data_IF_879744162010
#
_entry.id   IF_879744162010
#
_cell.length_a   1.000
_cell.length_b   1.000
_cell.length_c   1.000
_cell.angle_alpha   90.00
_cell.angle_beta   90.00
_cell.angle_gamma   90.00
#
_symmetry.space_group_name_H-M   'P 1'
#
loop_
_entity.id
_entity.type
_entity.pdbx_description
1 polymer ?
#
# COMPACT_ATOMS: atom_id res chain seq x y z
N UNK A 1 -0.66 -18.69 30.80
CA UNK A 1 -1.64 -17.55 30.00
C UNK A 1 -1.73 -17.64 28.53
N UNK A 2 -2.73 -18.23 28.07
CA UNK A 2 -3.13 -18.41 26.67
C UNK A 2 -3.04 -16.71 26.21
N UNK A 3 -2.68 -16.08 25.68
CA UNK A 3 -3.17 -14.79 24.77
C UNK A 3 -3.83 -15.17 23.39
N UNK A 4 -5.45 -15.23 23.46
CA UNK A 4 -5.77 -14.84 22.95
C UNK A 4 -5.88 -13.44 22.23
N UNK A 5 -4.67 -14.16 21.02
CA UNK A 5 -4.74 -12.99 20.44
C UNK A 5 -6.03 -12.95 19.52
N UNK A 6 -6.92 -11.50 19.75
CA UNK A 6 -8.21 -11.41 19.16
C UNK A 6 -7.96 -11.19 17.33
N UNK A 7 -8.52 -12.41 16.99
CA UNK A 7 -8.37 -12.79 15.88
C UNK A 7 -9.62 -11.84 14.85
N UNK A 8 -8.62 -11.05 13.75
CA UNK A 8 -10.33 -10.21 13.18
C UNK A 8 -10.45 -10.97 12.10
N UNK A 9 -11.61 -10.57 11.58
CA UNK A 9 -12.12 -11.30 10.32
C UNK A 9 -11.50 -10.40 8.99
N UNK A 10 -11.10 -11.41 7.81
CA UNK A 10 -10.67 -11.16 6.63
C UNK A 10 -11.46 -9.53 6.45
N UNK A 11 -12.92 -9.17 6.26
CA UNK A 11 -13.21 -7.97 6.53
C UNK A 11 -13.18 -6.74 7.69
N UNK A 12 -12.75 -7.22 8.70
CA UNK A 12 -12.43 -5.96 9.53
C UNK A 12 -10.91 -5.97 9.44
N UNK A 13 -9.96 -6.37 8.93
CA UNK A 13 -8.18 -6.16 8.45
C UNK A 13 -8.80 -5.37 7.35
N UNK A 14 -9.47 -5.52 6.03
CA UNK A 14 -9.84 -5.07 4.87
C UNK A 14 -10.05 -3.39 5.44
N UNK A 15 -11.41 -3.15 6.10
CA UNK A 15 -11.40 -2.18 6.91
C UNK A 15 -10.24 -1.56 7.62
N UNK A 16 -9.72 -1.78 8.22
CA UNK A 16 -8.16 -1.18 8.90
C UNK A 16 -7.47 -0.65 8.19
N UNK A 17 -7.32 -1.62 7.20
CA UNK A 17 -6.13 -1.06 6.06
C UNK A 17 -6.67 0.02 5.12
N UNK A 18 -8.11 -0.16 4.64
CA UNK A 18 -8.31 1.07 4.03
C UNK A 18 -8.44 1.71 4.65
N UNK A 19 -8.96 2.42 6.03
CA UNK A 19 -8.77 3.16 6.92
C UNK A 19 -7.30 4.08 7.19
N UNK A 20 -6.17 3.12 7.04
CA UNK A 20 -4.95 3.44 7.55
C UNK A 20 -4.80 4.24 6.46
N UNK A 21 -4.77 3.50 5.13
CA UNK A 21 -4.60 3.97 3.56
C UNK A 21 -5.21 5.35 3.47
N UNK A 22 -6.43 5.97 3.44
CA UNK A 22 -7.15 6.78 3.57
C UNK A 22 -6.92 8.41 4.29
N UNK A 23 -6.51 7.62 5.92
CA UNK A 23 -5.82 8.55 6.54
C UNK A 23 -4.70 9.02 6.78
N UNK A 24 -4.26 8.94 5.93
CA UNK A 24 -2.37 8.95 5.14
C UNK A 24 -1.12 8.32 6.88
N UNK A 25 -1.79 7.47 6.80
CA UNK A 25 -1.17 6.48 8.29
C UNK A 25 -1.68 7.47 9.54
N UNK A 26 -2.94 7.60 9.36
CA UNK A 26 -3.95 8.11 10.58
C UNK A 26 -3.62 9.23 10.89
N UNK A 27 -2.92 10.31 10.13
CA UNK A 27 -2.51 11.50 10.26
C UNK A 27 -3.92 12.58 10.23
N UNK A 28 -5.00 12.06 9.52
CA UNK A 28 -6.51 12.84 9.54
C UNK A 28 -7.25 11.83 9.54
N UNK A 29 -8.70 12.23 10.13
CA UNK A 29 -9.99 11.53 10.75
C UNK A 29 -10.42 11.36 8.75
N UNK A 30 -10.85 9.84 8.72
CA UNK A 30 -11.91 9.36 7.31
C UNK A 30 -12.99 9.17 7.35
N UNK A 31 -14.11 9.86 6.42
CA UNK A 31 -15.47 9.85 6.03
C UNK A 31 -16.05 8.36 6.52
N UNK A 32 -17.13 8.46 6.63
CA UNK A 32 -17.94 7.00 6.78
C UNK A 32 -17.96 6.55 4.63
N UNK A 33 -18.17 7.64 4.03
CA UNK A 33 -18.25 7.87 2.34
C UNK A 33 -16.70 7.60 1.96
N UNK A 34 -15.50 7.83 1.86
CA UNK A 34 -14.95 7.42 1.71
C UNK A 34 -14.34 6.60 1.86
N UNK A 35 -14.69 5.61 3.01
CA UNK A 35 -14.52 3.98 3.31
C UNK A 35 -15.55 3.20 2.61
N UNK A 36 -16.65 3.58 2.24
CA UNK A 36 -17.68 3.30 1.35
C UNK A 36 -17.15 2.89 -0.11
N UNK A 37 -16.96 3.99 -0.28
CA UNK A 37 -16.18 4.23 -1.52
C UNK A 37 -14.62 3.29 -1.93
N UNK A 38 -14.05 3.38 -1.21
CA UNK A 38 -12.83 2.18 -0.78
C UNK A 38 -12.83 1.21 -1.06
N UNK A 39 -13.98 0.62 -0.31
CA UNK A 39 -14.04 -0.50 0.04
C UNK A 39 -15.53 -1.28 -1.19
N UNK A 40 -15.96 -0.40 -1.81
CA UNK A 40 -16.70 -0.86 -3.02
C UNK A 40 -18.11 -1.11 -1.65
N UNK A 41 -18.44 -0.68 -0.97
CA UNK A 41 -19.10 -0.90 0.23
C UNK A 41 -20.46 0.07 0.64
N UNK A 42 -21.73 -0.14 0.60
CA UNK A 42 -22.53 0.62 1.21
C UNK A 42 -22.72 1.52 2.48
N UNK A 43 -22.72 3.01 2.43
CA UNK A 43 -22.88 3.46 3.45
C UNK A 43 -22.87 2.93 5.22
N UNK A 44 -24.29 2.29 4.77
CA UNK A 44 -25.00 1.68 6.11
C UNK A 44 -23.88 0.42 6.39
N UNK A 45 -23.53 -0.42 5.33
CA UNK A 45 -22.58 -2.00 6.11
C UNK A 45 -21.32 -1.18 6.51
N UNK A 46 -20.91 -0.13 6.07
CA UNK A 46 -19.57 0.72 6.35
C UNK A 46 -19.63 1.46 8.13
N UNK A 47 -20.81 2.08 8.54
CA UNK A 47 -21.44 2.27 9.49
C UNK A 47 -21.45 1.37 10.67
N UNK A 48 -21.96 0.11 10.28
CA UNK A 48 -22.21 -1.37 11.23
C UNK A 48 -21.18 -1.84 11.41
N UNK A 49 -20.21 -1.97 10.45
CA UNK A 49 -19.08 -2.12 10.54
C UNK A 49 -18.08 -1.29 11.57
N UNK A 50 -18.03 0.18 11.59
CA UNK A 50 -17.34 0.89 12.11
C UNK A 50 -17.62 0.76 13.24
N UNK A 51 -18.90 0.52 13.98
CA UNK A 51 -19.46 0.33 15.56
C UNK A 51 -18.78 -0.90 15.96
N UNK A 52 -18.56 -2.04 15.30
CA UNK A 52 -17.93 -3.18 15.41
C UNK A 52 -16.70 -2.92 15.29
N UNK A 53 -16.13 -2.42 15.24
CA UNK A 53 -14.51 -2.15 15.67
C UNK A 53 -14.17 -1.04 16.50
N UNK A 54 -15.20 -0.50 16.57
CA UNK A 54 -15.07 0.91 18.03
C UNK A 54 -15.44 -0.09 19.15
N UNK A 55 -16.23 -0.74 19.16
CA UNK A 55 -16.39 -1.94 20.06
C UNK A 55 -15.08 -2.36 20.61
N UNK A 56 -14.68 -3.20 19.53
CA UNK A 56 -13.19 -3.67 19.98
C UNK A 56 -11.94 -2.78 20.08
N UNK A 57 -12.46 -1.57 19.85
CA UNK A 57 -11.17 -0.73 20.45
C UNK A 57 -10.20 -0.16 19.72
N UNK A 58 -10.48 -0.96 18.61
CA UNK A 58 -9.50 -0.56 16.64
C UNK A 58 -9.62 0.45 16.26
N UNK A 59 -10.84 0.99 16.44
CA UNK A 59 -10.98 2.46 16.09
C UNK A 59 -11.59 3.81 17.42
N UNK A 60 -11.57 4.72 16.53
CA UNK A 60 -12.33 6.20 17.51
C UNK A 60 -12.88 6.46 16.37
N UNK A 61 -14.39 5.92 16.86
CA UNK A 61 -15.25 6.41 15.82
C UNK A 61 -16.47 7.56 16.46
N UNK A 62 -16.63 8.38 15.54
CA UNK A 62 -17.27 9.81 16.73
C UNK A 62 -18.07 10.33 14.98
N UNK A 63 -20.01 10.24 16.08
CA UNK A 63 -20.53 10.63 14.36
C UNK A 63 -20.61 11.85 13.67
N UNK A 64 -20.37 12.37 12.26
CA UNK A 64 -20.61 13.30 12.01
C UNK A 64 -18.71 13.81 11.83
N UNK A 65 -18.24 13.56 12.60
CA UNK A 65 -16.54 13.82 12.69
C UNK A 65 -15.38 12.45 12.44
N UNK A 66 -16.16 11.75 11.67
CA UNK A 66 -15.36 10.68 11.13
C UNK A 66 -14.43 9.78 12.32
N UNK A 67 -13.60 8.90 11.55
CA UNK A 67 -13.08 7.46 12.06
C UNK A 67 -11.32 7.96 12.04
N UNK A 68 -10.54 7.31 13.06
CA UNK A 68 -9.42 7.45 13.29
C UNK A 68 -9.10 6.13 13.83
N UNK A 69 -7.92 5.73 13.79
CA UNK A 69 -7.19 4.33 14.11
C UNK A 69 -7.33 5.03 15.57
N UNK A 70 -6.98 3.44 16.62
CA UNK A 70 -6.27 3.37 17.60
C UNK A 70 -4.76 3.10 17.59
N UNK A 71 -3.94 2.90 18.75
CA UNK A 71 -2.65 2.26 18.48
C UNK A 71 -2.96 0.77 18.51
N UNK A 72 -3.97 0.20 18.72
CA UNK A 72 -4.17 -1.34 18.10
C UNK A 72 -4.48 -1.29 17.12
N UNK A 73 -5.63 -0.68 16.55
CA UNK A 73 -5.94 -0.54 15.10
C UNK A 73 -4.97 -0.20 14.00
N UNK A 74 -3.85 0.76 14.32
CA UNK A 74 -2.58 1.12 13.42
C UNK A 74 -1.64 -0.34 13.51
N UNK A 75 -1.79 -0.76 14.26
CA UNK A 75 -1.00 -2.08 14.73
C UNK A 75 -1.22 -3.55 13.92
N UNK A 76 -2.40 -3.63 14.20
CA UNK A 76 -3.32 -4.62 12.79
C UNK A 76 -3.34 -3.58 11.30
N UNK A 77 -3.53 -2.71 11.27
CA UNK A 77 -3.84 -2.07 9.80
C UNK A 77 -1.95 -2.23 9.17
N UNK A 78 -0.67 -1.73 9.99
CA UNK A 78 0.32 -2.11 9.38
C UNK A 78 0.87 -3.26 9.31
N UNK A 79 0.21 -4.48 10.26
CA UNK A 79 0.68 -5.54 10.30
C UNK A 79 0.22 -6.45 8.83
N UNK A 80 -0.74 -6.03 8.57
CA UNK A 80 -1.76 -6.57 6.72
C UNK A 80 -1.11 -6.03 6.22
N UNK A 81 -0.54 -4.55 5.68
CA UNK A 81 -0.11 -4.34 4.83
C UNK A 81 1.42 -4.61 4.81
N UNK A 82 2.07 -4.97 5.93
CA UNK A 82 3.46 -5.94 5.65
C UNK A 82 3.14 -7.24 5.21
N UNK A 83 2.14 -7.72 5.74
CA UNK A 83 1.82 -9.16 4.95
C UNK A 83 1.81 -9.00 3.91
N UNK A 84 0.73 -8.08 3.50
CA UNK A 84 0.76 -8.19 1.55
C UNK A 84 1.54 -7.90 0.87
N UNK A 85 2.49 -6.93 1.28
CA UNK A 85 4.52 -6.21 0.32
C UNK A 85 5.00 -7.51 0.40
N UNK A 86 5.06 -8.29 1.88
CA UNK A 86 5.74 -9.45 1.79
C UNK A 86 5.49 -10.53 0.56
N UNK A 87 4.54 -11.19 0.78
CA UNK A 87 3.08 -11.79 -0.59
C UNK A 87 4.10 -11.36 -1.78
N UNK A 88 3.88 -9.97 -2.26
CA UNK A 88 4.33 -9.22 -3.25
C UNK A 88 5.59 -9.69 -3.68
N UNK A 89 6.50 -9.40 -3.07
CA UNK A 89 7.35 -9.66 -3.11
C UNK A 89 8.43 -11.14 -3.42
N UNK A 90 7.79 -11.93 -2.93
CA UNK A 90 7.87 -13.21 -2.72
C UNK A 90 7.20 -14.06 -4.13
N UNK A 91 5.77 -13.45 -4.73
CA UNK A 91 5.40 -13.82 -5.71
C UNK A 91 6.22 -13.48 -7.22
N UNK A 92 6.70 -11.83 -6.68
CA UNK A 92 7.55 -11.58 -8.04
C UNK A 92 8.91 -12.41 -8.68
N UNK A 93 9.57 -12.04 -6.75
CA UNK A 93 11.08 -12.58 -7.16
C UNK A 93 11.09 -14.27 -7.33
N UNK A 94 10.06 -15.21 -6.49
CA UNK A 94 10.71 -16.42 -6.24
C UNK A 94 9.23 -17.11 -7.18
N UNK A 95 8.20 -16.72 -7.88
CA UNK A 95 7.26 -17.42 -8.49
C UNK A 95 7.32 -17.16 -9.77
N UNK A 96 7.84 -15.52 -10.34
CA UNK A 96 8.17 -15.10 -11.32
C UNK A 96 6.80 -14.61 -11.99
N UNK A 97 5.92 -13.99 -11.02
CA UNK A 97 4.89 -13.16 -11.46
C UNK A 97 4.99 -11.70 -11.83
N UNK A 98 4.35 -10.87 -12.95
CA UNK A 98 4.65 -9.96 -12.90
C UNK A 98 3.76 -8.63 -11.71
N UNK A 99 4.73 -8.03 -12.11
CA UNK A 99 4.46 -6.91 -10.68
C UNK A 99 2.75 -6.11 -10.82
N UNK A 100 2.30 -6.24 -12.25
CA UNK A 100 0.81 -6.29 -12.65
C UNK A 100 -0.07 -7.35 -12.24
N UNK A 101 0.41 -8.71 -11.47
CA UNK A 101 -0.31 -9.82 -11.47
C UNK A 101 -0.52 -10.02 -10.36
N UNK A 102 0.47 -9.53 -9.11
CA UNK A 102 0.27 -9.70 -7.95
C UNK A 102 -0.43 -9.30 -6.90
N UNK A 103 -0.93 -7.97 -6.82
CA UNK A 103 -1.89 -7.22 -6.17
C UNK A 103 -2.89 -8.24 -5.51
N UNK A 104 -4.00 -8.87 -6.69
CA UNK A 104 -5.13 -9.88 -5.74
C UNK A 104 -4.77 -11.07 -5.32
N UNK A 105 -3.31 -11.73 -5.73
CA UNK A 105 -3.23 -12.76 -4.97
C UNK A 105 -2.53 -12.40 -3.62
N UNK A 106 -1.81 -11.25 -3.93
CA UNK A 106 -1.65 -10.80 -2.02
C UNK A 106 -2.38 -10.20 -0.97
N UNK A 107 -3.81 -9.45 -1.66
CA UNK A 107 -4.62 -9.48 -0.85
C UNK A 107 -5.59 -10.78 -0.16
N UNK A 108 -5.88 -12.00 -1.03
CA UNK A 108 -5.93 -13.19 -0.56
C UNK A 108 -5.08 -13.43 0.61
N UNK A 109 -3.60 -13.43 0.48
CA UNK A 109 -2.33 -14.33 1.14
C UNK A 109 -2.58 -13.46 2.50
N UNK A 110 -2.93 -11.99 2.46
CA UNK A 110 -2.12 -11.17 3.58
C UNK A 110 -3.41 -11.40 4.86
N UNK A 111 -4.16 -12.34 4.81
CA UNK A 111 -4.95 -12.74 5.77
C UNK A 111 -5.04 -14.18 6.04
N UNK A 112 -3.08 -14.40 6.23
CA UNK A 112 -2.90 -15.56 7.12
C UNK A 112 -2.14 -15.78 8.00
N UNK A 113 -3.04 -15.52 9.44
CA UNK A 113 -2.53 -15.44 10.68
C UNK A 113 -1.23 -16.38 10.96
N UNK A 114 -0.63 -16.20 10.64
CA UNK A 114 0.56 -16.69 11.40
C UNK A 114 1.87 -15.89 11.25
N UNK A 115 2.43 -15.34 12.46
CA UNK A 115 3.67 -14.54 12.67
C UNK A 115 4.55 -15.16 12.26
N UNK A 116 4.74 -16.76 12.74
CA UNK A 116 6.14 -17.31 12.67
C UNK A 116 5.88 -17.41 10.66
N UNK A 117 4.97 -17.85 10.15
CA UNK A 117 4.93 -17.53 8.67
C UNK A 117 5.40 -16.15 7.82
N UNK A 118 5.08 -15.66 8.44
CA UNK A 118 5.55 -14.06 8.00
C UNK A 118 6.56 -13.79 8.20
N UNK A 119 7.07 -13.77 9.26
CA UNK A 119 8.53 -13.49 9.50
C UNK A 119 9.82 -14.45 9.30
N UNK A 120 9.40 -15.62 8.72
CA UNK A 120 10.18 -16.67 8.11
C UNK A 120 10.38 -16.74 6.75
N UNK A 121 9.12 -15.74 6.03
CA UNK A 121 8.95 -15.76 5.09
C UNK A 121 9.72 -14.13 4.52
N UNK A 122 9.61 -12.95 5.37
CA UNK A 122 10.49 -12.02 5.35
C UNK A 122 11.69 -12.39 5.26
N UNK A 123 12.64 -13.15 6.42
CA UNK A 123 14.41 -13.41 6.57
C UNK A 123 14.17 -14.64 5.42
N UNK A 124 13.66 -15.51 4.33
CA UNK A 124 13.94 -15.72 3.34
C UNK A 124 13.86 -15.25 1.82
N UNK A 125 13.24 -13.73 2.33
CA UNK A 125 13.50 -12.85 0.83
C UNK A 125 14.04 -11.50 1.29
N UNK A 126 15.06 -12.31 2.32
CA UNK A 126 16.46 -11.49 2.65
C UNK A 126 16.31 -9.97 3.59
N UNK A 127 14.83 -9.92 3.95
CA UNK A 127 14.22 -8.45 4.53
C UNK A 127 14.29 -7.59 3.88
N UNK A 128 13.47 -7.83 2.35
CA UNK A 128 13.07 -6.35 1.60
C UNK A 128 13.03 -5.13 2.39
N UNK A 129 12.87 -4.25 1.69
CA UNK A 129 12.79 -3.02 2.16
C UNK A 129 11.67 -2.36 1.41
N UNK A 130 11.41 -2.65 0.42
CA UNK A 130 10.04 -2.01 -0.32
C UNK A 130 9.68 -3.65 -1.30
N UNK A 131 8.26 -3.31 -1.62
CA UNK A 131 7.77 -4.42 -2.52
C UNK A 131 7.86 -3.89 -3.82
N UNK A 132 7.32 -4.77 -4.81
CA UNK A 132 7.63 -4.20 -6.49
C UNK A 132 7.38 -3.12 -7.00
N UNK A 133 6.39 -2.52 -5.93
CA UNK A 133 5.52 -1.11 -6.52
C UNK A 133 6.59 0.05 -5.94
N UNK A 134 7.57 -0.09 -5.62
CA UNK A 134 8.04 0.60 -4.66
C UNK A 134 7.92 1.52 -3.36
N UNK A 135 6.95 0.57 -2.77
CA UNK A 135 6.28 1.04 -1.93
C UNK A 135 6.64 0.12 -0.33
N UNK A 136 6.97 1.09 0.94
CA UNK A 136 7.95 0.29 2.04
C UNK A 136 7.68 -0.31 2.54
N UNK A 137 8.04 -1.07 2.78
CA UNK A 137 7.49 -2.59 3.61
C UNK A 137 7.90 -2.59 5.55
N UNK A 138 7.12 -2.51 5.96
CA UNK A 138 6.71 -2.47 7.39
C UNK A 138 7.97 -3.25 7.97
N UNK A 139 8.65 -2.69 9.70
CA UNK A 139 8.98 -4.16 9.76
C UNK A 139 8.61 -4.65 10.93
N UNK A 140 9.51 -5.49 11.49
CA UNK A 140 8.39 -6.70 12.81
C UNK A 140 7.98 -5.50 13.50
N UNK A 141 8.59 -4.38 13.82
CA UNK A 141 7.83 -3.63 15.07
C UNK A 141 6.73 -2.87 14.98
N UNK A 142 6.56 -2.77 13.44
CA UNK A 142 5.37 -1.84 12.39
C UNK A 142 6.15 -0.61 12.24
N UNK A 143 7.25 -0.44 12.08
CA UNK A 143 7.69 1.12 11.54
C UNK A 143 8.24 1.22 10.44
N UNK A 144 7.34 2.33 9.50
CA UNK A 144 7.72 2.41 8.34
C UNK A 144 8.60 3.39 7.64
N UNK A 145 9.65 3.05 7.19
CA UNK A 145 10.51 3.66 6.73
C UNK A 145 10.84 4.28 5.45
N UNK A 146 9.99 5.89 5.61
CA UNK A 146 9.61 6.67 4.26
C UNK A 146 11.26 7.37 3.66
N UNK A 147 11.08 6.70 2.57
CA UNK A 147 12.54 7.07 1.58
C UNK A 147 11.05 8.79 0.80
N UNK A 148 12.23 10.13 0.72
CA UNK A 148 11.72 11.32 0.58
C UNK A 148 11.79 11.04 -1.48
N UNK A 149 10.70 11.06 -1.56
CA UNK A 149 10.38 10.81 -3.12
C UNK A 149 9.97 12.50 -3.62
N UNK A 150 10.35 12.43 -4.80
CA UNK A 150 9.35 13.56 -5.82
C UNK A 150 8.86 12.96 -7.25
N UNK A 151 7.76 13.54 -6.91
CA UNK A 151 6.39 13.21 -8.14
C UNK A 151 7.08 13.39 -9.26
N UNK A 152 6.94 12.86 -10.53
CA UNK A 152 7.64 13.30 -12.00
C UNK A 152 6.96 14.76 -12.59
N UNK A 153 5.79 14.90 -12.01
CA UNK A 153 5.06 15.87 -12.11
C UNK A 153 5.55 17.45 -11.28
N UNK A 154 6.49 17.26 -10.25
CA UNK A 154 7.26 18.17 -9.77
C UNK A 154 8.23 18.60 -10.19
N UNK A 155 8.97 17.95 -11.18
CA UNK A 155 10.30 18.16 -11.92
C UNK A 155 10.23 18.63 -12.56
N UNK A 156 11.91 19.48 -13.06
CA UNK A 156 11.43 20.29 -14.16
C UNK A 156 12.81 20.02 -15.05
N UNK A 157 12.40 20.27 -16.59
CA UNK A 157 13.05 19.80 -17.54
C UNK A 157 14.39 20.12 -17.25
N UNK A 158 15.24 19.02 -17.45
CA UNK A 158 16.82 19.26 -17.24
C UNK A 158 16.97 18.11 -15.92
N UNK A 159 16.47 17.85 -14.99
CA UNK A 159 16.24 17.16 -13.65
C UNK A 159 16.43 15.61 -14.60
N UNK A 160 17.21 15.34 -13.74
CA UNK A 160 17.02 13.42 -13.84
C UNK A 160 16.59 12.59 -11.97
N UNK A 161 16.20 11.45 -12.39
CA UNK A 161 15.79 10.87 -11.48
C UNK A 161 15.86 9.32 -12.14
N UNK A 162 15.98 8.31 -10.64
CA UNK A 162 15.41 6.95 -10.75
C UNK A 162 14.13 6.76 -10.20
N UNK A 163 13.50 6.00 -10.87
CA UNK A 163 11.87 5.21 -10.84
C UNK A 163 12.23 4.95 -9.31
N UNK A 164 11.37 4.75 -8.13
CA UNK A 164 11.46 4.37 -7.43
C UNK A 164 10.32 3.90 -6.53
N UNK A 165 9.29 4.02 -7.42
CA UNK A 165 8.15 3.94 -6.53
C UNK A 165 6.57 4.45 -7.77
N UNK A 166 5.62 3.84 -7.97
CA UNK A 166 4.43 3.93 -8.34
C UNK A 166 3.45 4.41 -7.41
N UNK A 167 2.07 5.44 -7.39
CA UNK A 167 1.44 6.01 -6.87
C UNK A 167 0.60 5.29 -6.82
N UNK A 168 -0.28 4.55 -8.16
CA UNK A 168 -0.98 4.16 -8.94
C UNK A 168 -1.23 1.97 -9.42
N UNK A 169 -1.29 0.88 -8.83
CA UNK A 169 -1.14 0.00 -8.73
C UNK A 169 -2.60 -1.22 -9.61
N UNK A 170 -3.20 0.13 -10.22
CA UNK A 170 -4.02 -0.79 -11.50
C UNK A 170 -3.05 -1.95 -12.05
N UNK A 171 -3.62 -3.01 -12.44
CA UNK A 171 -3.13 -3.93 -13.80
C UNK A 171 -3.00 -3.21 -14.86
N UNK A 172 -3.84 -2.30 -15.15
CA UNK A 172 -3.77 -1.86 -16.66
C UNK A 172 -2.82 -0.45 -16.44
N UNK A 173 -2.70 0.15 -15.44
CA UNK A 173 -1.60 1.50 -15.58
C UNK A 173 0.25 0.66 -15.28
N UNK A 174 -0.01 -0.48 -14.48
CA UNK A 174 1.66 -0.75 -14.38
C UNK A 174 1.47 -1.81 -15.94
N UNK A 175 0.73 -2.07 -16.62
CA UNK A 175 1.22 -2.49 -17.78
C UNK A 175 1.26 -0.94 -19.00
N UNK A 176 1.36 -0.05 -18.34
CA UNK A 176 0.88 0.63 -19.50
C UNK A 176 2.76 1.54 -18.99
N UNK A 177 3.11 1.48 -18.17
CA UNK A 177 3.97 2.31 -17.49
C UNK A 177 5.43 1.23 -17.75
N UNK A 178 4.55 -0.30 -17.75
CA UNK A 178 6.00 -1.49 -18.26
C UNK A 178 6.31 -1.35 -19.79
N UNK A 179 5.02 -1.01 -20.62
CA UNK A 179 5.54 -0.47 -22.34
C UNK A 179 6.28 0.51 -22.09
N UNK A 180 6.28 1.65 -21.46
CA UNK A 180 7.11 3.19 -21.71
C UNK A 180 8.60 2.35 -21.21
N UNK A 181 8.56 1.49 -20.49
CA UNK A 181 9.82 1.42 -19.94
C UNK A 181 9.96 2.02 -18.31
N UNK A 182 9.12 2.66 -18.02
CA UNK A 182 9.20 3.48 -16.83
C UNK A 182 8.76 2.04 -15.71
N UNK A 183 9.83 1.08 -15.64
CA UNK A 183 9.77 0.33 -14.57
C UNK A 183 11.05 0.63 -13.17
N UNK A 184 10.51 -0.05 -11.74
CA UNK A 184 11.36 0.28 -10.70
C UNK A 184 12.87 0.50 -11.39
N UNK A 185 13.98 1.10 -10.90
CA UNK A 185 15.56 1.78 -11.57
C UNK A 185 15.85 2.28 -12.67
N UNK A 186 14.70 2.20 -13.51
CA UNK A 186 14.63 3.05 -14.67
C UNK A 186 15.21 4.18 -14.26
N UNK A 187 16.29 4.74 -14.83
CA UNK A 187 16.69 6.55 -15.16
C UNK A 187 15.91 7.35 -16.10
N UNK A 188 15.55 8.30 -15.84
CA UNK A 188 14.98 9.20 -16.63
C UNK A 188 15.55 10.37 -16.40
N UNK A 189 15.28 11.50 -17.34
CA UNK A 189 15.25 12.58 -17.54
C UNK A 189 14.36 13.80 -18.43
N UNK A 190 14.08 14.57 -17.71
CA UNK A 190 12.88 15.46 -17.78
C UNK A 190 13.42 16.08 -18.98
N UNK A 191 12.86 16.13 -20.45
CA UNK A 191 13.00 16.86 -21.55
C UNK A 191 12.73 18.10 -21.67
N UNK A 192 11.40 18.29 -21.44
CA UNK A 192 9.83 19.26 -21.93
C UNK A 192 8.98 18.71 -20.77
N UNK A 193 8.24 19.97 -20.58
CA UNK A 193 6.85 20.33 -19.93
C UNK A 193 5.94 20.90 -21.00
N UNK A 194 4.98 20.23 -21.31
CA UNK A 194 4.19 20.84 -22.48
C UNK A 194 2.63 21.47 -21.79
N UNK A 195 3.01 22.98 -21.92
CA UNK A 195 2.03 23.70 -21.29
C UNK A 195 0.57 23.21 -21.39
N UNK A 196 0.40 22.75 -22.97
CA UNK A 196 -0.80 23.11 -23.47
C UNK A 196 -1.68 22.06 -22.43
N UNK A 197 -1.13 20.89 -22.34
CA UNK A 197 -1.97 19.76 -21.64
C UNK A 197 -1.43 19.39 -20.58
N UNK A 198 -0.39 19.64 -19.63
CA UNK A 198 0.41 19.37 -18.87
C UNK A 198 1.10 18.10 -19.08
N UNK A 199 1.55 17.49 -20.52
CA UNK A 199 2.08 16.57 -20.59
C UNK A 199 3.52 16.60 -20.27
N UNK A 200 4.60 15.38 -19.73
CA UNK A 200 5.60 15.47 -19.81
C UNK A 200 6.95 14.51 -20.67
N UNK A 201 7.21 15.08 -21.75
CA UNK A 201 8.58 14.85 -22.66
C UNK A 201 9.77 14.20 -21.68
N UNK A 202 9.82 12.99 -21.56
CA UNK A 202 11.34 12.03 -20.79
C UNK A 202 11.60 11.44 -21.66
N UNK A 203 13.31 11.25 -21.22
CA UNK A 203 14.22 10.48 -21.95
C UNK A 203 14.03 9.09 -20.89
N UNK A 204 14.22 8.31 -21.30
CA UNK A 204 14.05 6.66 -20.46
C UNK A 204 15.43 6.25 -21.01
N UNK A 205 16.21 5.87 -20.40
CA UNK A 205 17.62 5.47 -20.21
C UNK A 205 17.37 3.76 -20.18
N UNK A 206 17.64 3.65 -21.07
CA UNK A 206 17.29 1.89 -21.24
C UNK A 206 18.39 1.38 -21.11
N UNK A 207 18.26 0.11 -19.74
CA UNK A 207 19.23 -0.65 -19.31
C UNK A 207 19.36 -1.64 -20.57
N UNK A 208 20.77 -1.71 -20.91
CA UNK A 208 21.02 -2.39 -22.23
C UNK A 208 21.21 -4.00 -21.89
#
# INVERSE_FOLDING_TARGET
MFNLKLMHSFTEENYLKAIYHLSEGNVMAVSTNQIAEMTSTKAASVTDMLKKLAEKKLINYIKYQGVTLTVSGVHAAVNIIRKHRLWEVFLVEKLGFKWDEVHDIAEELEHINSDTLINRLDDFLGNPVADPHGDPIPDRSGLIKHKKLVKISDMQPGESGTVSGVSEHSSLFLKLLEKMGLTLGAKIIISELIEFDGSIMLTIDQKT
#
